data_IF_596335698284
#
_entry.id   IF_596335698284
#
_cell.length_a   1.000
_cell.length_b   1.000
_cell.length_c   1.000
_cell.angle_alpha   90.00
_cell.angle_beta   90.00
_cell.angle_gamma   90.00
#
_symmetry.space_group_name_H-M   'P 1'
#
loop_
_entity.id
_entity.type
_entity.pdbx_description
1 polymer ?
#
# COMPACT_ATOMS: atom_id res chain seq x y z
N UNK A 1 8.37 -10.89 -4.93
CA UNK A 1 9.37 -9.55 -5.11
C UNK A 1 7.87 -8.79 -5.86
N UNK A 2 7.93 -7.71 -5.38
CA UNK A 2 7.54 -5.99 -6.12
C UNK A 2 7.83 -5.21 -6.00
N UNK A 3 7.59 -4.50 -7.43
CA UNK A 3 8.27 -3.20 -8.50
C UNK A 3 8.37 -2.16 -7.45
N UNK A 4 9.34 -0.73 -7.87
CA UNK A 4 9.33 -0.05 -7.23
C UNK A 4 7.82 0.67 -7.07
N UNK A 5 7.03 0.68 -8.23
CA UNK A 5 5.75 1.71 -8.09
C UNK A 5 5.14 0.81 -7.01
N UNK A 6 5.30 -0.26 -7.43
CA UNK A 6 4.32 -1.49 -6.28
C UNK A 6 4.17 -0.76 -4.68
N UNK A 7 5.94 -0.91 -4.15
CA UNK A 7 5.95 -0.85 -3.17
C UNK A 7 4.94 0.59 -2.41
N UNK A 8 5.73 1.62 -3.82
CA UNK A 8 4.95 3.08 -3.45
C UNK A 8 3.33 2.97 -3.16
N UNK A 9 2.54 2.20 -3.86
CA UNK A 9 1.31 1.61 -3.85
C UNK A 9 0.98 1.50 -2.48
N UNK A 10 1.66 0.30 -2.13
CA UNK A 10 1.96 -0.56 -0.34
C UNK A 10 1.98 0.66 0.52
N UNK A 11 2.90 1.40 0.23
CA UNK A 11 3.20 2.60 1.45
C UNK A 11 1.92 3.60 1.31
N UNK A 12 1.88 4.37 0.31
CA UNK A 12 0.35 4.86 0.26
C UNK A 12 -0.86 4.38 0.61
N UNK A 13 -0.83 3.21 0.47
CA UNK A 13 -1.97 2.71 0.79
C UNK A 13 -2.17 2.23 2.84
N UNK A 14 -1.02 2.23 3.00
CA UNK A 14 -1.10 1.95 4.71
C UNK A 14 -0.85 3.34 5.48
N UNK A 15 -0.37 4.19 5.02
CA UNK A 15 -0.55 5.43 4.97
C UNK A 15 -1.94 6.27 5.00
N UNK A 16 -2.54 5.96 4.12
CA UNK A 16 -3.39 6.65 3.53
C UNK A 16 -4.95 6.00 4.57
N UNK A 17 -4.86 4.78 5.12
CA UNK A 17 -5.16 3.82 5.57
C UNK A 17 -5.28 4.22 7.25
N UNK A 18 -4.22 4.33 7.55
CA UNK A 18 -3.88 4.66 8.81
C UNK A 18 -4.34 5.98 9.04
N UNK A 19 -4.53 7.09 8.25
CA UNK A 19 -5.11 8.40 8.77
C UNK A 19 -6.13 8.46 8.31
N UNK A 20 -7.15 7.89 7.45
CA UNK A 20 -7.78 8.40 7.08
C UNK A 20 -8.93 7.12 7.31
N UNK A 21 -8.91 6.05 7.56
CA UNK A 21 -9.61 4.62 8.22
C UNK A 21 -10.75 4.26 7.27
N UNK A 22 -10.44 4.91 6.32
CA UNK A 22 -11.39 4.04 4.80
C UNK A 22 -10.16 3.29 4.24
N UNK A 23 -11.50 2.48 3.39
CA UNK A 23 -10.67 1.85 2.19
C UNK A 23 -10.15 2.75 1.04
N UNK A 24 -8.78 2.20 0.67
CA UNK A 24 -8.37 3.06 -0.38
C UNK A 24 -8.32 3.10 -1.42
N UNK A 25 -8.96 3.52 -2.54
CA UNK A 25 -9.18 3.44 -3.97
C UNK A 25 -8.09 3.48 -5.04
N UNK A 26 -8.37 3.33 -5.69
CA UNK A 26 -7.12 3.75 -7.26
C UNK A 26 -7.00 5.34 -7.59
N UNK A 27 -7.96 5.61 -7.38
CA UNK A 27 -8.44 6.77 -7.43
C UNK A 27 -7.51 8.23 -6.55
N UNK A 28 -8.17 7.45 -5.36
CA UNK A 28 -7.07 8.35 -4.16
C UNK A 28 -5.22 8.10 -4.33
N UNK A 29 -4.82 7.14 -5.07
CA UNK A 29 -3.44 7.06 -5.68
C UNK A 29 -3.30 7.75 -6.69
N UNK A 30 -3.84 8.15 -7.65
CA UNK A 30 -3.41 8.74 -8.94
C UNK A 30 -2.75 9.88 -8.27
N UNK A 31 -3.11 10.84 -7.63
CA UNK A 31 -2.72 12.32 -6.92
C UNK A 31 -1.32 11.70 -6.43
N UNK A 32 -0.59 10.89 -6.32
CA UNK A 32 0.21 10.63 -5.88
C UNK A 32 1.41 10.28 -6.60
N UNK A 33 0.63 8.80 -7.57
CA UNK A 33 1.80 8.59 -8.66
C UNK A 33 1.63 8.95 -9.66
N UNK A 34 2.35 8.76 -10.49
CA UNK A 34 2.01 9.12 -12.07
C UNK A 34 2.12 7.99 -12.68
N UNK A 35 1.00 7.19 -12.91
CA UNK A 35 0.76 6.40 -13.93
C UNK A 35 -1.10 6.59 -14.16
N UNK A 36 -1.33 5.78 -15.07
CA UNK A 36 -2.67 5.87 -15.75
C UNK A 36 -3.57 4.93 -14.30
N UNK A 37 -4.62 4.76 -14.43
CA UNK A 37 -5.95 4.05 -13.76
C UNK A 37 -5.44 2.61 -13.57
N UNK A 38 -5.65 2.40 -15.07
CA UNK A 38 -5.06 1.10 -15.47
C UNK A 38 -4.24 -0.04 -14.88
N UNK A 39 -3.18 1.01 -14.62
CA UNK A 39 -1.67 0.56 -14.29
C UNK A 39 -1.72 0.38 -12.70
N UNK A 40 -2.41 1.72 -11.74
CA UNK A 40 -2.54 1.58 -10.65
C UNK A 40 -3.30 0.50 -10.70
N UNK A 41 -4.53 0.14 -11.04
CA UNK A 41 -5.11 -0.85 -10.52
C UNK A 41 -4.88 -2.50 -11.03
N UNK A 42 -3.92 -2.36 -12.14
CA UNK A 42 -2.91 -3.82 -12.27
C UNK A 42 -1.94 -3.61 -10.93
N UNK A 43 -1.29 -2.66 -10.41
CA UNK A 43 -0.77 -3.00 -9.57
C UNK A 43 -1.10 -3.88 -7.93
N UNK A 44 -2.25 -2.70 -8.30
CA UNK A 44 -3.47 -3.19 -6.92
C UNK A 44 -3.82 -4.55 -7.06
N UNK A 45 -3.95 -4.97 -7.82
CA UNK A 45 -4.52 -6.85 -8.07
C UNK A 45 -3.05 -7.69 -7.79
N UNK A 46 -2.15 -7.21 -8.21
CA UNK A 46 -1.09 -8.09 -8.06
C UNK A 46 -0.67 -7.60 -6.37
N UNK A 47 -0.96 -6.89 -5.79
CA UNK A 47 -0.44 -6.32 -3.84
C UNK A 47 -1.67 -7.49 -3.47
N UNK A 48 -2.73 -7.90 -4.26
CA UNK A 48 -3.76 -8.19 -3.39
C UNK A 48 -3.40 -9.71 -3.94
N UNK A 49 -3.00 -10.13 -4.49
CA UNK A 49 -2.81 -10.91 -5.32
C UNK A 49 -1.58 -11.88 -3.77
N UNK A 50 -1.00 -10.94 -4.02
CA UNK A 50 0.25 -11.41 -3.07
C UNK A 50 -0.27 -11.64 -1.33
N UNK A 51 -1.08 -10.72 -1.23
CA UNK A 51 -1.89 -10.93 0.42
C UNK A 51 -1.69 -9.41 0.64
N UNK A 52 -0.52 -9.07 0.76
CA UNK A 52 -0.12 -7.55 1.01
C UNK A 52 -1.51 -6.36 1.52
N UNK A 53 -2.45 -6.68 0.68
CA UNK A 53 -3.58 -5.40 0.55
C UNK A 53 -4.85 -6.38 0.59
N UNK A 54 -5.94 -5.95 0.76
CA UNK A 54 -7.32 -6.95 0.42
C UNK A 54 -8.45 -5.96 0.30
N UNK A 55 -9.49 -6.89 -0.34
CA UNK A 55 -10.49 -5.78 -0.32
C UNK A 55 -11.42 -5.90 0.55
N UNK A 56 -12.28 -4.86 0.92
CA UNK A 56 -12.70 -4.04 2.09
C UNK A 56 -14.71 -5.12 1.42
N UNK A 57 -14.96 -5.75 1.88
CA UNK A 57 -16.23 -6.35 1.75
C UNK A 57 -17.79 -5.58 1.14
N UNK A 58 -17.61 -4.59 1.44
CA UNK A 58 -18.70 -3.52 0.88
C UNK A 58 -18.32 -2.79 0.14
N UNK A 59 -16.98 -2.65 -0.34
CA UNK A 59 -16.47 -1.39 -1.22
C UNK A 59 -15.32 -1.61 -2.36
N UNK A 60 -15.60 -1.20 -2.96
CA UNK A 60 -14.08 -0.90 -4.18
C UNK A 60 -12.58 -1.01 -3.79
N UNK A 61 -12.81 -0.28 -2.94
CA UNK A 61 -11.58 -0.05 -1.98
C UNK A 61 -10.78 -0.95 -1.46
N UNK A 62 -9.50 -0.44 -1.19
CA UNK A 62 -8.40 -1.82 -0.54
C UNK A 62 -7.91 -1.49 1.03
N UNK A 63 -7.73 -2.19 1.48
CA UNK A 63 -7.31 -1.83 3.10
C UNK A 63 -5.84 -2.76 3.28
N UNK A 64 -5.03 -2.48 3.76
CA UNK A 64 -3.63 -2.85 4.18
C UNK A 64 -3.90 -4.54 4.54
N UNK A 65 -3.29 -5.48 4.47
CA UNK A 65 -3.66 -6.97 5.31
C UNK A 65 -2.39 -7.06 6.54
N UNK A 66 -2.68 -7.61 7.42
CA UNK A 66 -1.76 -8.16 8.34
C UNK A 66 -0.26 -8.12 8.08
N UNK A 67 0.01 -8.97 6.48
CA UNK A 67 0.94 -8.93 5.98
C UNK A 67 1.60 -7.80 5.34
N UNK A 68 0.88 -6.89 4.97
CA UNK A 68 1.13 -5.52 4.42
C UNK A 68 1.71 -4.64 5.01
N UNK A 69 0.91 -4.73 6.65
CA UNK A 69 1.66 -3.66 7.57
C UNK A 69 3.34 -4.34 8.00
N UNK A 70 3.12 -5.67 7.67
CA UNK A 70 4.41 -6.39 7.97
C UNK A 70 5.51 -5.78 7.58
N UNK A 71 5.19 -5.60 6.03
CA UNK A 71 6.03 -5.53 4.76
C UNK A 71 6.34 -3.75 5.29
N UNK A 72 5.49 -3.36 5.21
CA UNK A 72 5.27 -1.77 5.09
C UNK A 72 6.42 -1.52 6.45
N UNK A 73 6.09 -2.42 7.30
CA UNK A 73 6.89 -2.10 8.74
C UNK A 73 8.66 -2.34 8.53
N UNK A 74 9.08 -3.35 8.04
CA UNK A 74 10.14 -4.03 7.46
C UNK A 74 11.01 -3.33 6.88
N UNK A 75 10.34 -2.63 6.06
CA UNK A 75 11.13 -1.73 4.92
C UNK A 75 11.24 -0.63 5.73
N UNK A 76 10.68 0.02 6.37
CA UNK A 76 10.76 0.84 6.87
C UNK A 76 11.87 1.08 7.90
N UNK A 77 11.91 0.28 8.74
CA UNK A 77 12.95 -0.17 9.67
C UNK A 77 14.38 -0.39 9.04
N UNK A 78 14.22 -1.02 8.13
CA UNK A 78 15.17 -1.24 7.55
C UNK A 78 16.11 0.37 6.37
N UNK A 79 14.87 0.99 6.23
CA UNK A 79 15.21 1.96 5.58
C UNK A 79 15.88 3.46 6.70
N UNK A 80 15.74 3.48 7.65
CA UNK A 80 15.26 3.93 8.97
C UNK A 80 16.71 4.12 9.18
N UNK A 81 17.33 2.62 9.40
CA UNK A 81 18.49 2.80 10.54
C UNK A 81 18.40 3.35 11.42
N UNK A 82 17.72 4.03 12.27
CA UNK A 82 17.50 4.77 13.29
C UNK A 82 18.06 4.34 14.31
N UNK A 83 18.29 5.43 14.88
CA UNK A 83 18.68 4.13 16.39
C UNK A 83 18.10 4.59 17.34
N UNK A 84 17.98 4.29 17.30
CA UNK A 84 17.61 4.72 18.11
C UNK A 84 17.25 4.34 19.23
N UNK A 85 17.14 4.72 19.50
CA UNK A 85 17.05 5.31 19.71
C UNK A 85 17.08 5.12 21.21
N UNK A 86 16.44 5.03 21.22
CA UNK A 86 16.11 5.22 21.56
C UNK A 86 16.65 4.51 22.15
#
# INVERSE_FOLDING_TARGET
>A
MITERQRQILNLIVSLYAKEHTPIGSKSLLDSIQASSATIRNDMKVLEKLGLIQKEHTSSGRVPSVSGYKYFVAVSYTHLTLPTKR
#
